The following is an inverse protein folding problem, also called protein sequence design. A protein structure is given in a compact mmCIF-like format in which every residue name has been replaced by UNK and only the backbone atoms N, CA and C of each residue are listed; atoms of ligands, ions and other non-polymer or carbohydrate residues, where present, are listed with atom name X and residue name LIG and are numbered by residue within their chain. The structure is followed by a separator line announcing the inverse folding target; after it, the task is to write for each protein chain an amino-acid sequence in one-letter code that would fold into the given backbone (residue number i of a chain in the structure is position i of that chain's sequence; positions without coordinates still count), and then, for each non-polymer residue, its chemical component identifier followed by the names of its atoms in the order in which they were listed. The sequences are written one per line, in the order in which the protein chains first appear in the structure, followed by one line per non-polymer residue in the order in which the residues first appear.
data_IF_586206298625
#
_entry.id   IF_586206298625
#
_cell.length_a   1.000
_cell.length_b   1.000
_cell.length_c   1.000
_cell.angle_alpha   90.00
_cell.angle_beta   90.00
_cell.angle_gamma   90.00
#
_symmetry.space_group_name_H-M   'P 1'
#
loop_
_entity.id
_entity.type
_entity.pdbx_description
1 polymer ?
#
# COMPACT_ATOMS: atom_id res chain seq x y z
N UNK A 1 -15.69 41.47 13.15
CA UNK A 1 -16.10 39.75 12.53
C UNK A 1 -15.31 38.87 12.66
N UNK A 2 -14.85 37.86 13.17
CA UNK A 2 -14.32 36.75 13.10
C UNK A 2 -14.76 35.57 12.47
N UNK A 3 -14.50 35.24 11.48
CA UNK A 3 -15.66 34.02 10.51
C UNK A 3 -14.57 32.78 11.16
N UNK A 4 -15.36 32.44 12.49
CA UNK A 4 -15.04 30.68 12.47
C UNK A 4 -15.25 30.14 11.61
N UNK A 5 -13.90 29.19 10.95
CA UNK A 5 -13.79 28.46 10.19
C UNK A 5 -14.47 27.19 10.37
N UNK A 6 -15.61 26.55 9.56
CA UNK A 6 -16.50 25.30 10.15
C UNK A 6 -15.62 24.24 10.13
N UNK A 7 -15.42 23.38 11.31
CA UNK A 7 -14.16 22.52 11.39
C UNK A 7 -14.59 20.90 10.07
N UNK A 8 -13.65 20.94 9.12
CA UNK A 8 -13.54 20.09 8.32
C UNK A 8 -14.23 19.15 8.64
N UNK A 9 -15.04 17.98 8.20
CA UNK A 9 -15.30 16.83 8.35
C UNK A 9 -14.34 15.50 8.83
N UNK A 10 -13.88 14.87 9.36
CA UNK A 10 -12.69 13.73 8.85
C UNK A 10 -12.86 13.17 7.25
N UNK A 11 -11.96 13.21 6.76
CA UNK A 11 -12.49 12.08 5.46
C UNK A 11 -12.32 10.93 5.26
N UNK A 12 -13.46 10.41 5.27
CA UNK A 12 -13.53 8.99 4.73
C UNK A 12 -12.96 7.97 3.98
N UNK A 13 -11.03 7.69 4.83
CA UNK A 13 -10.17 7.33 4.42
C UNK A 13 -11.19 6.15 3.66
N UNK A 14 -11.62 5.34 4.63
CA UNK A 14 -12.02 3.96 3.78
C UNK A 14 -12.93 3.80 2.45
N UNK A 15 -13.77 5.32 2.53
CA UNK A 15 -14.88 5.51 1.16
C UNK A 15 -13.70 6.21 0.11
N UNK A 16 -12.63 6.76 0.07
CA UNK A 16 -12.14 7.12 -0.48
C UNK A 16 -11.01 6.12 -1.28
N UNK A 17 -10.04 5.17 -0.44
CA UNK A 17 -9.98 3.85 -1.14
C UNK A 17 -11.10 3.00 -2.34
N UNK A 18 -12.33 2.68 -1.21
CA UNK A 18 -13.05 2.28 -2.08
C UNK A 18 -14.12 2.51 -3.38
N UNK A 19 -13.81 4.27 -3.24
CA UNK A 19 -14.53 4.74 -4.79
C UNK A 19 -13.55 4.85 -5.64
N UNK A 20 -11.92 4.66 -5.42
CA UNK A 20 -10.72 4.64 -6.34
C UNK A 20 -10.72 2.81 -6.83
N UNK A 21 -11.16 2.03 -5.73
CA UNK A 21 -11.38 0.64 -6.41
C UNK A 21 -12.87 0.41 -7.03
N UNK A 22 -13.90 1.18 -7.01
CA UNK A 22 -14.92 0.90 -8.01
C UNK A 22 -14.91 1.65 -8.92
N UNK A 23 -14.31 2.78 -8.99
CA UNK A 23 -14.36 3.65 -10.44
C UNK A 23 -13.12 4.02 -11.25
N UNK A 24 -12.20 3.85 -10.35
CA UNK A 24 -10.56 3.73 -11.46
C UNK A 24 -10.13 2.78 -12.24
N UNK A 25 -9.15 3.24 -13.18
CA UNK A 25 -8.54 1.79 -14.36
C UNK A 25 -7.21 2.10 -13.34
N UNK A 26 -6.84 1.89 -12.60
CA UNK A 26 -5.59 1.88 -11.99
C UNK A 26 -4.61 3.41 -11.90
N UNK A 27 -5.25 4.72 -12.11
CA UNK A 27 -4.27 5.59 -12.57
C UNK A 27 -3.83 5.86 -11.21
N UNK A 28 -2.11 6.79 -10.91
CA UNK A 28 -2.08 7.08 -9.54
C UNK A 28 -3.07 7.92 -9.03
N UNK A 29 -3.14 8.06 -7.74
CA UNK A 29 -3.63 9.16 -7.38
C UNK A 29 -3.22 9.47 -5.50
N UNK A 30 -2.48 10.33 -5.46
CA UNK A 30 -1.91 10.56 -4.25
C UNK A 30 -2.62 10.39 -2.93
N UNK A 31 -4.08 11.40 -3.07
CA UNK A 31 -4.85 11.25 -1.83
C UNK A 31 -5.16 10.00 -1.42
N UNK A 32 -5.55 8.76 -2.58
CA UNK A 32 -5.74 7.36 -2.17
C UNK A 32 -5.17 6.67 -1.47
N UNK A 33 -3.51 7.05 -2.46
CA UNK A 33 -2.50 6.61 -1.31
C UNK A 33 -2.06 6.81 0.13
N UNK A 34 -2.50 7.94 0.04
CA UNK A 34 -2.74 8.24 1.55
C UNK A 34 -3.43 7.88 2.49
N UNK A 35 -4.85 7.95 1.64
CA UNK A 35 -6.07 7.13 2.67
C UNK A 35 -5.46 5.61 3.25
N UNK A 36 -5.13 5.14 2.49
CA UNK A 36 -4.85 3.47 2.60
C UNK A 36 -3.75 3.61 3.89
N UNK A 37 -2.98 4.32 3.89
CA UNK A 37 -1.79 4.50 4.89
C UNK A 37 -2.31 5.19 6.09
N UNK A 38 -3.44 6.04 6.01
CA UNK A 38 -4.29 6.31 6.80
C UNK A 38 -4.86 5.33 8.09
N UNK A 39 -5.84 4.32 6.69
CA UNK A 39 -6.26 2.99 7.46
C UNK A 39 -5.35 2.16 8.12
N UNK A 40 -4.07 1.95 7.65
CA UNK A 40 -3.08 1.30 8.64
C UNK A 40 -2.86 1.93 9.39
N UNK A 41 -2.61 3.44 9.88
CA UNK A 41 -2.63 3.92 10.99
C UNK A 41 -3.48 3.92 12.22
N UNK A 42 -4.62 3.83 11.67
CA UNK A 42 -5.99 3.19 12.50
C UNK A 42 -5.68 2.46 13.24
N UNK A 43 -5.39 1.11 12.60
CA UNK A 43 -4.81 -0.35 13.14
C UNK A 43 -3.46 -0.27 14.00
N UNK A 44 -2.68 0.56 13.60
CA UNK A 44 -1.20 0.20 13.88
C UNK A 44 -1.18 1.59 14.93
N UNK A 45 -1.49 2.07 16.14
CA UNK A 45 -1.39 3.86 16.18
C UNK A 45 -0.09 3.34 16.75
N UNK A 46 0.80 4.61 16.56
CA UNK A 46 1.68 4.91 17.23
C UNK A 46 1.91 5.04 19.06
N UNK A 47 2.62 3.77 19.81
CA UNK A 47 2.83 4.11 20.95
C UNK A 47 3.43 5.37 21.56
N UNK A 48 2.65 5.69 22.89
CA UNK A 48 2.72 7.44 23.15
C UNK A 48 2.20 8.45 22.47
N UNK A 49 1.62 8.28 21.70
CA UNK A 49 -0.08 9.04 21.18
C UNK A 49 -1.06 9.75 22.07
N UNK A 50 -1.07 8.82 23.31
CA UNK A 50 -2.15 9.14 24.58
C UNK A 50 -1.65 9.41 25.38
N UNK A 51 -0.46 9.86 25.83
CA UNK A 51 0.16 9.90 27.10
C UNK A 51 0.50 12.05 26.96
N UNK A 52 -1.00 12.85 27.47
CA UNK A 52 -0.86 13.56 28.24
C UNK A 52 -0.48 13.33 29.75
N UNK A 53 0.65 13.65 29.63
CA UNK A 53 1.20 13.59 31.12
C UNK A 53 2.76 14.03 31.16
N UNK A 54 2.70 14.66 31.83
CA UNK A 54 4.13 15.21 32.20
C UNK A 54 5.52 14.33 32.56
N UNK A 55 6.92 14.55 31.50
CA UNK A 55 7.92 14.16 31.84
C UNK A 55 8.72 14.88 30.87
N UNK A 56 9.71 15.75 31.75
CA UNK A 56 11.01 16.47 31.02
C UNK A 56 11.73 15.16 31.48
N UNK A 57 12.16 14.41 30.00
CA UNK A 57 13.52 13.41 29.90
C UNK A 57 13.22 12.44 28.44
N UNK A 58 14.26 13.03 27.21
CA UNK A 58 14.23 12.18 26.35
C UNK A 58 13.28 11.73 25.21
N UNK A 59 13.85 11.60 24.08
CA UNK A 59 12.90 11.94 23.38
C UNK A 59 12.36 10.39 23.06
N UNK A 60 10.95 10.19 23.83
CA UNK A 60 10.05 8.86 23.25
C UNK A 60 10.08 9.11 22.27
N UNK A 61 10.61 8.20 21.37
CA UNK A 61 10.02 7.59 19.90
C UNK A 61 9.34 6.80 19.98
N UNK A 62 8.12 7.73 19.52
CA UNK A 62 7.09 7.18 18.95
C UNK A 62 7.36 6.18 17.79
N UNK A 63 6.80 4.97 18.75
CA UNK A 63 7.04 3.75 17.72
C UNK A 63 5.87 3.05 17.44
N UNK A 64 5.64 2.72 15.97
CA UNK A 64 5.01 1.98 15.28
C UNK A 64 5.13 0.09 15.53
N UNK A 65 4.45 -0.15 16.36
CA UNK A 65 4.50 -2.10 16.03
C UNK A 65 3.32 -2.50 14.97
N UNK A 66 4.14 -2.89 14.36
CA UNK A 66 3.55 -3.48 12.76
C UNK A 66 2.92 -4.53 13.07
N UNK A 67 1.46 -5.43 12.77
CA UNK A 67 1.11 -6.23 13.50
C UNK A 67 1.33 -7.40 12.08
N UNK A 68 0.93 -9.03 12.10
CA UNK A 68 0.76 -9.51 11.07
C UNK A 68 -0.41 -9.83 10.09
N UNK A 69 -1.35 -9.45 11.05
CA UNK A 69 -2.86 -9.12 10.13
C UNK A 69 -3.35 -8.01 10.25
N UNK A 70 -2.46 -7.16 9.47
CA UNK A 70 -2.67 -5.37 9.78
C UNK A 70 -3.61 -5.11 8.22
N UNK A 71 -2.67 -6.09 6.85
CA UNK A 71 -4.02 -6.05 5.70
C UNK A 71 -4.90 -6.65 5.61
N UNK A 72 -5.63 -7.78 6.41
CA UNK A 72 -6.45 -8.69 6.86
C UNK A 72 -7.64 -7.59 7.91
N UNK A 73 -6.74 -6.73 8.69
CA UNK A 73 -8.10 -5.86 9.26
C UNK A 73 -8.40 -4.64 8.37
N UNK A 74 -7.55 -4.20 7.65
CA UNK A 74 -7.47 -3.38 6.65
C UNK A 74 -8.70 -3.96 5.57
N UNK A 75 -8.76 -4.82 5.22
CA UNK A 75 -9.98 -5.88 4.25
C UNK A 75 -11.02 -5.19 4.95
N UNK A 76 -11.05 -6.11 6.21
CA UNK A 76 -12.23 -6.07 6.88
C UNK A 76 -12.92 -4.82 6.78
N UNK A 77 -12.25 -3.54 7.74
CA UNK A 77 -12.50 -2.27 7.24
C UNK A 77 -13.26 -1.94 6.28
N UNK A 78 -12.60 -2.09 5.17
CA UNK A 78 -12.98 -1.95 3.75
C UNK A 78 -14.16 -2.71 3.38
N UNK A 79 -14.02 -4.25 3.65
CA UNK A 79 -15.23 -4.73 3.41
C UNK A 79 -16.43 -4.13 3.88
N UNK A 80 -16.74 -3.85 5.03
CA UNK A 80 -17.45 -3.24 6.31
C UNK A 80 -18.09 -2.42 5.41
N UNK A 81 -17.07 -0.98 5.42
CA UNK A 81 -17.46 0.37 5.03
C UNK A 81 -18.27 -0.09 3.50
N UNK A 82 -17.81 -0.96 2.81
CA UNK A 82 -18.49 -1.31 1.09
C UNK A 82 -19.91 -1.55 1.35
N UNK A 83 -20.13 -2.29 2.38
CA UNK A 83 -21.21 -2.87 2.67
C UNK A 83 -22.47 -1.58 3.09
N UNK A 84 -22.04 -0.66 3.76
CA UNK A 84 -22.06 0.54 4.11
C UNK A 84 -22.88 1.16 2.79
N UNK A 85 -21.87 1.47 2.45
CA UNK A 85 -21.62 2.32 1.35
C UNK A 85 -22.75 1.65 0.24
N UNK A 86 -22.72 0.56 -0.01
CA UNK A 86 -23.66 0.49 -1.33
C UNK A 86 -25.44 0.51 -0.57
N UNK A 87 -25.47 -0.06 0.57
CA UNK A 87 -26.76 0.54 1.18
C UNK A 87 -27.12 1.97 0.91
N UNK A 88 -26.56 3.28 1.35
CA UNK A 88 -26.75 4.30 1.69
C UNK A 88 -26.23 5.44 0.39
N UNK A 89 -25.37 4.93 -0.50
CA UNK A 89 -24.41 6.05 -1.89
C UNK A 89 -25.08 5.56 -2.92
N UNK A 90 -26.02 5.91 -3.40
CA UNK A 90 -26.22 5.94 -5.07
C UNK A 90 -24.72 5.96 -6.16
N UNK A 91 -23.94 6.20 -5.65
CA UNK A 91 -22.86 6.13 -6.46
C UNK A 91 -21.99 4.41 -6.68
N UNK A 92 -22.26 4.23 -5.06
CA UNK A 92 -22.10 2.95 -4.76
C UNK A 92 -23.36 1.41 -5.18
N UNK A 93 -23.87 1.82 -5.68
CA UNK A 93 -24.87 0.73 -5.83
C UNK A 93 -24.58 -0.32 -6.92
N UNK A 94 -23.70 0.09 -7.70
CA UNK A 94 -22.90 -1.66 -8.24
C UNK A 94 -21.77 -0.67 -7.71
N UNK A 95 -21.25 -1.97 -7.21
CA UNK A 95 -20.17 -2.41 -6.18
C UNK A 95 -19.29 -3.53 -6.74
N UNK A 96 -19.50 -4.16 -7.84
CA UNK A 96 -18.59 -5.25 -8.61
C UNK A 96 -17.34 -5.06 -8.63
N UNK A 97 -16.89 -3.79 -9.05
CA UNK A 97 -15.77 -3.83 -9.12
C UNK A 97 -14.79 -3.69 -7.82
N UNK A 98 -15.61 -3.58 -7.05
CA UNK A 98 -14.77 -3.06 -5.51
C UNK A 98 -14.54 -4.20 -4.67
N UNK A 99 -15.90 -4.86 -4.90
CA UNK A 99 -15.74 -6.27 -4.45
C UNK A 99 -15.06 -7.27 -4.66
N UNK A 100 -14.65 -7.20 -6.39
CA UNK A 100 -13.97 -7.91 -6.81
C UNK A 100 -12.40 -7.57 -6.28
N UNK A 101 -11.97 -6.37 -6.51
CA UNK A 101 -10.69 -5.98 -6.31
C UNK A 101 -10.10 -5.94 -4.60
N UNK A 102 -10.87 -6.01 -3.42
CA UNK A 102 -10.93 -6.20 -2.46
C UNK A 102 -10.27 -7.87 -2.18
N UNK A 103 -11.34 -8.70 -3.00
CA UNK A 103 -11.17 -10.01 -2.98
C UNK A 103 -9.63 -10.48 -3.66
N UNK A 104 -9.61 -10.07 -4.65
CA UNK A 104 -8.29 -10.18 -5.89
C UNK A 104 -7.05 -9.93 -4.68
N UNK A 105 -7.01 -8.58 -4.43
CA UNK A 105 -5.68 -8.13 -3.74
C UNK A 105 -5.59 -8.21 -2.37
N UNK A 106 -6.72 -8.50 -1.63
CA UNK A 106 -6.76 -9.32 -0.18
C UNK A 106 -6.37 -10.84 0.06
N UNK A 107 -7.41 -11.07 -0.67
CA UNK A 107 -7.59 -12.89 -0.43
C UNK A 107 -6.81 -13.25 -1.77
N UNK A 108 -6.06 -13.44 -2.42
CA UNK A 108 -5.66 -14.14 -3.58
C UNK A 108 -4.05 -13.55 -3.96
N UNK A 109 -4.41 -12.24 -4.20
CA UNK A 109 -2.50 -11.27 -5.00
C UNK A 109 -1.80 -11.81 -3.81
N UNK A 110 -2.24 -10.65 -2.68
CA UNK A 110 -0.97 -10.23 -1.11
C UNK A 110 -0.61 -11.80 -1.19
N UNK A 111 -1.57 -13.17 -0.30
CA UNK A 111 -0.57 -14.72 -0.55
C UNK A 111 0.20 -15.51 -1.30
N UNK A 112 -0.36 -14.96 -2.55
CA UNK A 112 0.55 -15.28 -3.97
C UNK A 112 0.88 -14.89 -4.35
N UNK A 113 1.37 -13.85 -3.70
CA UNK A 113 2.83 -12.98 -4.17
C UNK A 113 3.84 -13.49 -3.14
N UNK A 114 3.40 -13.12 -1.51
CA UNK A 114 4.45 -14.59 -0.80
C UNK A 114 4.67 -15.76 -1.22
N UNK A 115 4.00 -16.53 -1.60
CA UNK A 115 4.46 -18.02 -2.02
C UNK A 115 5.35 -17.73 -3.63
N UNK A 116 5.01 -16.83 -4.15
CA UNK A 116 5.87 -16.50 -5.63
C UNK A 116 6.98 -16.04 -4.95
N UNK A 117 7.67 -15.46 -4.36
CA UNK A 117 8.48 -15.28 -4.25
C UNK A 117 9.35 -15.87 -2.75
N UNK A 118 8.92 -16.70 -2.15
CA UNK A 118 9.29 -17.53 -1.21
C UNK A 118 10.72 -17.67 -1.00
N UNK A 119 11.41 -18.16 -2.36
CA UNK A 119 13.00 -17.84 -2.81
C UNK A 119 13.65 -16.82 -2.08
N UNK A 120 13.04 -15.53 -2.24
CA UNK A 120 13.74 -14.86 -2.22
C UNK A 120 13.46 -13.70 -0.73
N UNK A 121 11.97 -13.85 -0.52
CA UNK A 121 11.71 -12.82 0.79
C UNK A 121 10.92 -13.68 2.13
N UNK A 122 11.38 -15.25 2.03
CA UNK A 122 10.52 -16.13 3.06
C UNK A 122 11.02 -15.55 4.67
N UNK A 123 12.76 -15.06 4.91
CA UNK A 123 12.91 -14.60 6.03
C UNK A 123 12.48 -13.21 6.31
N UNK A 124 11.09 -12.75 5.20
CA UNK A 124 10.66 -11.73 6.18
C UNK A 124 9.14 -11.60 6.79
N UNK A 125 9.39 -11.17 8.27
CA UNK A 125 8.21 -11.64 8.43
C UNK A 125 6.60 -11.40 8.15
N UNK A 126 5.73 -12.08 8.51
CA UNK A 126 4.00 -11.67 8.50
C UNK A 126 3.50 -10.27 8.68
N UNK A 127 3.23 -9.72 8.03
CA UNK A 127 2.83 -8.53 7.65
C UNK A 127 3.95 -7.56 6.98
N UNK A 128 5.38 -7.81 6.97
CA UNK A 128 6.20 -6.97 6.38
C UNK A 128 6.15 -6.56 5.33
N UNK A 129 5.09 -7.42 3.92
CA UNK A 129 5.39 -7.07 3.02
C UNK A 129 3.93 -6.52 2.76
N UNK A 130 2.85 -6.78 3.38
CA UNK A 130 1.93 -6.53 2.96
C UNK A 130 1.62 -4.44 3.54
N UNK A 131 2.58 -4.05 3.32
CA UNK A 131 2.30 -2.47 3.67
C UNK A 131 2.08 -1.59 2.69
N UNK A 132 0.99 -0.44 3.12
CA UNK A 132 -0.39 0.50 2.53
C UNK A 132 0.41 0.74 1.19
N UNK A 133 1.63 1.10 0.69
CA UNK A 133 1.57 1.28 -0.38
C UNK A 133 2.12 0.49 -1.33
N UNK A 134 2.44 -0.72 -0.84
CA UNK A 134 2.28 -2.33 -1.32
C UNK A 134 0.73 -3.05 -1.44
N UNK A 135 0.12 -2.82 -0.83
CA UNK A 135 -1.40 -3.06 -0.72
C UNK A 135 -1.90 -1.85 -2.25
N UNK A 136 -1.48 -0.92 -2.58
CA UNK A 136 -1.83 0.28 -3.28
C UNK A 136 -1.47 -0.14 -4.48
N UNK A 137 -0.03 -0.40 -4.70
CA UNK A 137 0.47 -0.63 -5.52
C UNK A 137 0.11 -2.56 -6.26
N UNK A 138 -0.56 -3.39 -5.96
CA UNK A 138 -1.39 -4.07 -5.85
C UNK A 138 -2.63 -4.12 -6.55
N UNK A 139 -3.70 -3.31 -5.84
CA UNK A 139 -4.71 -2.77 -6.35
C UNK A 139 -4.65 -2.27 -7.53
N UNK A 140 -3.21 -1.50 -7.63
CA UNK A 140 -2.86 -0.18 -9.10
C UNK A 140 -3.16 -1.40 -10.11
N UNK A 141 -2.20 -2.39 -9.90
CA UNK A 141 -1.97 -3.63 -11.21
C UNK A 141 -2.99 -4.33 -11.60
N UNK A 142 -4.28 -4.73 -10.39
CA UNK A 142 -5.05 -5.48 -10.31
C UNK A 142 -5.96 -4.80 -11.32
N UNK A 143 -6.27 -3.48 -11.01
CA UNK A 143 -7.45 -2.47 -11.75
C UNK A 143 -6.34 -2.13 -13.10
N UNK A 144 -5.55 -1.82 -13.57
CA UNK A 144 -4.74 -1.84 -14.83
C UNK A 144 -4.77 -2.83 -15.84
N UNK A 145 -4.87 -4.03 -14.71
CA UNK A 145 -5.30 -5.47 -15.96
C UNK A 145 -6.38 -5.25 -16.32
N UNK A 146 -7.69 -4.66 -15.98
CA UNK A 146 -8.76 -4.34 -16.03
C UNK A 146 -9.82 -5.87 -16.17
N UNK A 147 -10.95 -5.66 -16.27
CA UNK A 147 -12.27 -6.45 -16.47
C UNK A 147 -12.30 -7.92 -17.04
N UNK A 148 -13.26 -8.32 -17.66
CA UNK A 148 -14.55 -7.85 -16.71
C UNK A 148 -14.41 -8.50 -15.21
N UNK A 149 -15.48 -8.01 -14.28
CA UNK A 149 -14.83 -8.06 -12.13
C UNK A 149 -16.18 -9.24 -12.41
N UNK A 150 -16.70 -9.82 -12.63
CA UNK A 150 -17.88 -10.56 -12.68
C UNK A 150 -17.70 -12.27 -13.39
N UNK A 151 -16.58 -12.37 -12.99
CA UNK A 151 -15.86 -13.77 -14.01
C UNK A 151 -14.56 -14.41 -12.96
N UNK A 152 -15.03 -14.78 -11.48
CA UNK A 152 -14.02 -15.52 -10.81
C UNK A 152 -12.78 -15.98 -11.28
N UNK A 153 -13.40 -17.03 -12.37
CA UNK A 153 -12.39 -17.57 -12.97
C UNK A 153 -11.07 -17.27 -13.39
N UNK A 154 -11.53 -16.34 -13.77
CA UNK A 154 -10.42 -15.02 -14.60
C UNK A 154 -9.22 -14.46 -13.58
N UNK A 155 -9.54 -14.42 -12.05
CA UNK A 155 -8.66 -14.20 -10.96
C UNK A 155 -7.41 -14.77 -11.33
N UNK A 156 -7.48 -16.22 -11.25
CA UNK A 156 -6.09 -16.47 -10.93
C UNK A 156 -5.23 -16.29 -12.31
N UNK A 157 -5.56 -15.84 -13.40
CA UNK A 157 -5.06 -15.33 -14.37
C UNK A 157 -4.47 -13.46 -14.29
N UNK A 158 -5.42 -12.97 -13.67
CA UNK A 158 -4.92 -11.47 -13.03
C UNK A 158 -3.83 -11.49 -12.21
N UNK A 159 -4.06 -12.22 -11.00
CA UNK A 159 -3.51 -12.24 -10.37
C UNK A 159 -1.68 -12.74 -10.63
N UNK A 160 -1.50 -13.85 -11.74
CA UNK A 160 -0.34 -14.15 -12.10
C UNK A 160 0.06 -12.92 -12.93
N UNK A 161 -0.81 -12.27 -13.73
CA UNK A 161 -0.34 -10.88 -14.57
C UNK A 161 -0.06 -9.67 -14.02
N UNK A 162 -0.18 -9.51 -12.76
CA UNK A 162 -0.37 -8.87 -11.16
C UNK A 162 1.08 -8.90 -10.86
N UNK A 163 1.37 -10.06 -10.32
CA UNK A 163 2.41 -10.56 -9.92
C UNK A 163 3.68 -9.84 -10.73
N UNK A 164 3.36 -10.63 -12.52
CA UNK A 164 4.51 -10.46 -13.38
C UNK A 164 4.79 -8.30 -13.66
N UNK A 165 3.41 -7.82 -13.20
CA UNK A 165 3.68 -6.69 -13.24
C UNK A 165 4.59 -5.81 -11.98
N UNK A 166 4.15 -6.23 -10.91
CA UNK A 166 4.48 -6.08 -9.83
C UNK A 166 6.27 -5.99 -9.92
N UNK A 167 6.62 -7.22 -10.42
CA UNK A 167 8.19 -7.62 -10.46
C UNK A 167 9.36 -6.65 -11.43
N UNK A 168 9.38 -5.61 -11.00
CA UNK A 168 10.02 -4.24 -11.54
C UNK A 168 11.39 -4.11 -11.28
N UNK A 169 12.13 -4.58 -10.00
CA UNK A 169 13.50 -4.99 -9.72
C UNK A 169 14.34 -5.86 -9.53
N UNK A 170 15.03 -6.46 -9.72
CA UNK A 170 16.34 -7.30 -9.56
C UNK A 170 17.40 -6.89 -8.82
N UNK A 171 17.62 -5.26 -8.03
CA UNK A 171 18.57 -5.42 -6.88
C UNK A 171 20.28 -5.21 -7.58
N UNK A 172 21.02 -4.62 -6.91
CA UNK A 172 22.51 -4.93 -7.17
C UNK A 172 22.84 -6.24 -7.06
N UNK A 173 22.61 -7.24 -8.40
CA UNK A 173 23.39 -8.79 -7.82
C UNK A 173 24.20 -8.53 -9.24
N UNK A 174 25.77 -9.14 -8.89
CA UNK A 174 26.34 -10.08 -10.44
C UNK A 174 25.70 -10.86 -11.02
N UNK A 175 25.63 -10.14 -11.94
CA UNK A 175 25.02 -10.91 -13.56
C UNK A 175 26.01 -11.81 -14.46
N UNK A 176 25.97 -12.61 -14.27
CA UNK A 176 27.14 -13.34 -15.34
C UNK A 176 26.99 -13.00 -16.88
N UNK A 177 28.19 -12.82 -17.21
CA UNK A 177 28.91 -12.08 -19.01
C UNK A 177 28.71 -13.44 -19.44
N UNK A 178 27.82 -13.63 -20.52
CA UNK A 178 27.70 -14.99 -21.79
C UNK A 178 28.87 -14.71 -22.21
N UNK A 179 29.42 -15.83 -23.30
CA UNK A 179 30.72 -15.61 -24.03
C UNK A 179 30.48 -14.58 -25.41
N UNK A 180 29.20 -14.26 -25.93
CA UNK A 180 29.57 -12.99 -26.59
C UNK A 180 28.99 -11.93 -25.81
N UNK A 181 29.71 -11.61 -24.78
CA UNK A 181 29.74 -10.61 -23.81
C UNK A 181 28.74 -9.49 -23.43
N UNK A 182 27.40 -10.64 -23.52
CA UNK A 182 25.96 -9.76 -23.08
C UNK A 182 26.04 -10.12 -21.87
N UNK A 183 24.86 -9.53 -20.79
CA UNK A 183 24.33 -9.89 -19.46
C UNK A 183 23.50 -11.30 -20.16
N UNK A 184 23.64 -11.97 -18.86
CA UNK A 184 22.43 -13.18 -18.56
C UNK A 184 21.12 -11.76 -18.50
N UNK A 185 20.29 -12.44 -18.94
CA UNK A 185 19.06 -11.98 -18.49
C UNK A 185 18.16 -12.58 -16.60
N UNK A 186 18.11 -11.83 -15.89
CA UNK A 186 17.49 -12.27 -14.65
C UNK A 186 16.18 -13.24 -15.07
N UNK A 187 16.04 -14.45 -14.44
CA UNK A 187 14.82 -15.05 -14.08
C UNK A 187 13.73 -14.17 -13.81
N UNK A 188 12.28 -14.44 -14.00
CA UNK A 188 11.05 -13.56 -14.21
C UNK A 188 11.31 -13.98 -12.41
N UNK A 189 11.05 -15.03 -11.58
CA UNK A 189 11.37 -14.91 -10.00
C UNK A 189 12.71 -14.41 -9.33
N UNK A 190 13.52 -13.64 -9.91
CA UNK A 190 14.74 -12.74 -9.24
C UNK A 190 14.37 -10.97 -9.22
N UNK A 191 12.99 -11.16 -9.87
CA UNK A 191 12.64 -9.58 -10.16
C UNK A 191 12.25 -9.83 -9.00
N UNK A 192 11.67 -8.40 -7.84
CA UNK A 192 10.57 -7.97 -6.83
C UNK A 192 10.17 -6.90 -7.34
N UNK A 193 8.84 -6.30 -6.27
CA UNK A 193 8.80 -5.10 -6.36
C UNK A 193 9.43 -4.56 -4.68
N UNK A 194 9.97 -3.47 -4.47
CA UNK A 194 10.57 -3.14 -3.20
C UNK A 194 9.56 -2.58 -2.54
N UNK A 195 9.47 -3.17 -1.38
CA UNK A 195 8.40 -2.31 -0.91
C UNK A 195 8.12 -0.71 -0.83
N UNK A 196 7.24 -0.24 -1.38
CA UNK A 196 7.61 1.28 -1.38
C UNK A 196 7.44 1.82 0.19
N UNK A 197 8.49 3.16 1.01
CA UNK A 197 8.74 3.54 1.76
C UNK A 197 8.31 4.94 1.94
N UNK A 198 8.39 5.72 0.44
CA UNK A 198 7.91 6.68 0.30
C UNK A 198 7.79 7.19 -1.46
N UNK A 199 6.39 7.94 -1.70
CA UNK A 199 6.10 8.05 -2.52
C UNK A 199 6.11 9.82 -2.56
N UNK A 200 6.53 10.69 -3.80
CA UNK A 200 6.56 11.52 -4.17
C UNK A 200 4.84 12.41 -4.04
N UNK A 201 4.74 13.05 -3.65
CA UNK A 201 3.27 14.05 -3.51
C UNK A 201 2.15 13.02 -2.73
N UNK A 202 2.75 11.88 -1.98
CA UNK A 202 1.90 10.92 -0.84
C UNK A 202 2.88 11.57 0.69
N UNK A 203 4.07 11.12 0.48
CA UNK A 203 4.74 11.18 1.85
C UNK A 203 6.10 9.63 2.15
N UNK A 204 6.00 9.61 3.26
CA UNK A 204 6.18 8.70 3.98
C UNK A 204 4.84 7.19 4.85
N UNK A 205 5.62 6.07 3.66
CA UNK A 205 4.56 5.16 4.62
C UNK A 205 3.84 5.22 5.67
N UNK A 206 2.64 5.02 6.17
CA UNK A 206 2.61 4.02 7.76
C UNK A 206 3.82 3.01 8.03
N UNK A 207 4.11 2.99 9.16
CA UNK A 207 4.82 1.52 9.59
C UNK A 207 6.03 2.11 10.45
N UNK A 208 7.30 1.23 10.84
CA UNK A 208 8.20 1.73 11.93
C UNK A 208 9.07 2.51 11.38
N UNK A 209 9.36 2.68 10.33
CA UNK A 209 10.26 3.86 9.33
C UNK A 209 9.82 4.67 9.05
N UNK A 210 8.41 5.21 8.92
CA UNK A 210 7.91 6.33 8.57
C UNK A 210 8.84 7.80 9.46
N UNK A 211 9.01 7.30 10.59
CA UNK A 211 9.66 8.67 10.98
C UNK A 211 11.07 9.17 10.28
N UNK A 212 11.88 7.71 10.74
CA UNK A 212 12.77 8.24 10.15
C UNK A 212 13.18 8.71 8.19
N UNK A 213 12.10 7.85 7.67
CA UNK A 213 12.04 7.95 6.33
C UNK A 213 11.36 9.59 6.13
N UNK A 214 10.44 9.96 6.90
CA UNK A 214 9.95 11.25 6.94
C UNK A 214 11.08 12.14 6.84
N UNK A 215 12.00 12.10 7.69
CA UNK A 215 13.18 12.95 8.55
C UNK A 215 14.04 13.26 7.56
N UNK A 216 14.11 11.93 7.08
CA UNK A 216 15.58 11.19 5.90
C UNK A 216 14.84 12.77 4.82
N UNK A 217 13.73 12.25 4.39
CA UNK A 217 13.19 13.00 2.58
C UNK A 217 13.28 15.05 3.41
N UNK A 218 12.95 15.30 4.42
CA UNK A 218 12.91 16.57 5.15
C UNK A 218 13.96 16.82 4.92
N UNK A 219 15.62 16.53 5.51
CA UNK A 219 16.71 16.76 5.65
C UNK A 219 17.40 17.37 4.36
N UNK A 220 16.71 15.72 3.16
CA UNK A 220 17.11 16.42 1.76
C UNK A 220 16.40 17.07 0.94
N UNK A 221 15.22 17.40 0.98
CA UNK A 221 14.39 18.50 0.85
C UNK A 221 15.27 20.05 0.63
N UNK A 222 15.66 20.14 2.05
CA UNK A 222 16.33 21.28 2.54
C UNK A 222 17.88 21.67 2.62
N UNK A 223 18.66 20.47 1.88
CA UNK A 223 19.87 20.45 1.44
C UNK A 223 19.88 21.51 0.16
N UNK A 224 21.19 22.44 0.51
CA UNK A 224 21.46 23.06 -0.81
C UNK A 224 21.50 22.67 -2.02
N UNK A 225 21.23 22.90 -3.43
CA UNK A 225 20.90 22.42 -4.92
C UNK A 225 22.08 22.43 -5.23
N UNK A 226 23.19 23.14 -4.62
CA UNK A 226 24.43 22.49 -4.72
C UNK A 226 25.20 22.09 -3.67
N UNK A 227 25.94 21.31 -3.91
CA UNK A 227 27.41 21.32 -3.36
C UNK A 227 28.62 21.96 -3.16
#
# INVERSE_FOLDING_TARGET
MQQQSKPSRPTDAAALVLGYCNFSSGAFDPTVWRAMSDLFAAIEPASGAGSAGNTGGTNDEQSVTECPTSSEQVAAVLGTRLDILAASEPAFRDSTQARAILEIVFSRLLPAYREYHADLLEHQPPGAIERPFFVMAAAQAVLAAGGPWDEPERYAALVQSSILQLNDYVGWRPMAVLENGRLSEPYGHERVRPIPLFIAGVGAAHGRYKNLVAGAIEILASAPPRL
#
